data_IF_875467484710
#
_entry.id   IF_875467484710
#
_cell.length_a   1.000
_cell.length_b   1.000
_cell.length_c   1.000
_cell.angle_alpha   90.00
_cell.angle_beta   90.00
_cell.angle_gamma   90.00
#
_symmetry.space_group_name_H-M   'P 1'
#
loop_
_entity.id
_entity.type
_entity.pdbx_description
1 polymer ?
#
# COMPACT_ATOMS: atom_id res chain seq x y z
N UNK A 1 -40.49 -32.13 39.04
CA UNK A 1 -39.33 -32.17 39.09
C UNK A 1 -38.78 -31.22 38.14
N UNK A 2 -38.22 -29.67 38.52
CA UNK A 2 -38.05 -28.81 37.24
C UNK A 2 -36.95 -28.82 36.64
N UNK A 3 -36.89 -28.77 35.72
CA UNK A 3 -35.42 -29.24 35.08
C UNK A 3 -34.92 -27.55 34.66
N UNK A 4 -33.85 -27.20 35.37
CA UNK A 4 -33.09 -26.03 34.94
C UNK A 4 -32.29 -26.11 33.90
N UNK A 5 -32.80 -25.09 33.18
CA UNK A 5 -31.89 -24.98 31.72
C UNK A 5 -30.84 -24.03 32.41
N UNK A 6 -29.76 -24.45 32.30
CA UNK A 6 -28.21 -23.59 32.70
C UNK A 6 -28.18 -22.99 31.31
N UNK A 7 -28.31 -21.58 31.47
CA UNK A 7 -28.09 -20.96 29.86
C UNK A 7 -26.21 -20.96 29.86
N UNK A 8 -25.47 -21.73 29.17
CA UNK A 8 -24.11 -21.68 28.67
C UNK A 8 -23.59 -19.90 28.13
N UNK A 9 -23.38 -19.61 29.03
CA UNK A 9 -23.02 -18.29 27.89
C UNK A 9 -21.49 -18.60 26.84
N UNK A 10 -21.56 -18.55 25.41
CA UNK A 10 -20.90 -18.36 24.44
C UNK A 10 -20.49 -17.50 24.57
N UNK A 11 -18.86 -17.51 24.85
CA UNK A 11 -18.02 -16.16 25.36
C UNK A 11 -17.81 -16.47 23.65
N UNK A 12 -17.83 -15.62 22.43
CA UNK A 12 -17.46 -15.12 21.41
C UNK A 12 -16.10 -14.69 21.02
N UNK A 13 -15.50 -15.87 21.03
CA UNK A 13 -13.94 -15.42 20.89
C UNK A 13 -13.92 -15.43 19.42
N UNK A 14 -13.62 -13.83 18.75
CA UNK A 14 -13.59 -13.71 17.33
C UNK A 14 -12.17 -14.40 17.05
N UNK A 15 -12.83 -15.28 15.92
CA UNK A 15 -11.36 -15.76 15.18
C UNK A 15 -10.78 -14.85 14.25
N UNK A 16 -9.40 -14.72 15.69
CA UNK A 16 -8.41 -14.22 14.38
C UNK A 16 -8.26 -15.08 13.08
N UNK A 17 -8.63 -14.91 12.17
CA UNK A 17 -8.34 -16.14 10.97
C UNK A 17 -7.10 -16.19 11.35
N UNK A 18 -6.69 -17.95 11.54
CA UNK A 18 -5.49 -18.94 10.98
C UNK A 18 -4.74 -17.95 10.20
N UNK A 19 -4.07 -16.92 10.53
CA UNK A 19 -2.62 -16.69 9.30
C UNK A 19 -1.58 -17.91 10.02
N UNK A 20 -1.37 -19.17 9.12
CA UNK A 20 -0.38 -19.86 9.46
C UNK A 20 0.65 -19.12 9.69
N UNK A 21 1.63 -20.07 10.41
CA UNK A 21 2.78 -19.37 10.78
C UNK A 21 3.65 -18.95 9.97
N UNK A 22 4.42 -18.00 9.90
CA UNK A 22 5.57 -17.39 8.77
C UNK A 22 6.67 -19.01 8.64
N UNK A 23 7.54 -19.04 7.27
CA UNK A 23 8.46 -19.58 7.30
C UNK A 23 9.28 -19.24 7.99
N UNK A 24 10.26 -19.69 8.79
CA UNK A 24 11.48 -19.48 9.41
C UNK A 24 12.65 -19.93 8.86
N UNK A 25 12.67 -20.64 7.88
CA UNK A 25 13.76 -20.99 7.41
C UNK A 25 13.82 -21.21 5.95
N UNK A 26 14.76 -20.17 5.47
CA UNK A 26 14.63 -20.12 3.87
C UNK A 26 15.14 -21.68 3.10
N UNK A 27 14.54 -21.59 1.82
CA UNK A 27 14.38 -23.28 1.11
C UNK A 27 16.09 -23.02 0.68
N UNK A 28 16.78 -24.44 0.32
CA UNK A 28 18.05 -24.30 0.19
C UNK A 28 18.18 -24.00 -1.29
N UNK A 29 19.59 -24.10 -1.91
CA UNK A 29 20.04 -23.87 -2.97
C UNK A 29 19.42 -22.19 -3.73
N UNK A 30 19.58 -22.40 -4.99
CA UNK A 30 19.17 -21.25 -5.81
C UNK A 30 18.05 -20.56 -5.38
N UNK A 31 17.02 -21.44 -5.06
CA UNK A 31 15.30 -20.68 -4.57
C UNK A 31 15.68 -19.63 -3.42
N UNK A 32 16.17 -20.49 -2.35
CA UNK A 32 16.99 -19.76 -1.04
C UNK A 32 17.58 -18.04 -1.35
N UNK A 33 18.50 -18.40 -2.20
CA UNK A 33 19.16 -17.10 -2.69
C UNK A 33 18.03 -15.80 -3.41
N UNK A 34 17.14 -16.43 -4.20
CA UNK A 34 16.56 -15.61 -5.04
C UNK A 34 15.25 -14.97 -3.68
N UNK A 35 14.81 -15.90 -2.63
CA UNK A 35 13.97 -15.14 -1.83
C UNK A 35 14.74 -14.38 -0.58
N UNK A 36 16.03 -14.56 -0.51
CA UNK A 36 16.87 -13.83 0.35
C UNK A 36 16.77 -12.53 -0.82
N UNK A 37 17.00 -12.38 -1.61
CA UNK A 37 17.30 -11.59 -2.29
C UNK A 37 16.05 -10.94 -2.91
N UNK A 38 14.87 -11.05 -2.84
CA UNK A 38 13.65 -10.52 -2.83
C UNK A 38 13.32 -10.05 -1.76
N UNK A 39 13.49 -10.50 -0.57
CA UNK A 39 13.85 -9.75 0.98
C UNK A 39 14.55 -8.40 1.09
N UNK A 40 15.24 -8.35 0.56
CA UNK A 40 16.93 -7.45 0.45
C UNK A 40 15.89 -6.34 -0.61
N UNK A 41 15.85 -6.98 -1.65
CA UNK A 41 15.11 -5.87 -3.01
C UNK A 41 13.76 -5.04 -2.40
N UNK A 42 13.28 -5.99 -1.72
CA UNK A 42 11.66 -4.97 -0.80
C UNK A 42 12.54 -3.86 0.26
N UNK A 43 13.74 -4.44 1.01
CA UNK A 43 13.97 -3.25 1.77
C UNK A 43 14.57 -2.06 1.75
N UNK A 44 15.34 -2.83 0.25
CA UNK A 44 16.38 -1.42 -0.24
C UNK A 44 15.77 -1.10 -1.82
N UNK A 45 14.82 -0.97 -1.58
CA UNK A 45 13.93 -0.64 -3.13
C UNK A 45 14.63 0.67 -3.79
N UNK A 46 14.84 1.59 -2.89
CA UNK A 46 15.29 2.31 -3.84
C UNK A 46 17.08 2.49 -4.05
N UNK A 47 17.40 1.84 -3.51
CA UNK A 47 18.74 1.70 -3.51
C UNK A 47 19.83 1.06 -4.03
N UNK A 48 19.14 -0.53 -3.88
CA UNK A 48 19.50 -1.67 -4.49
C UNK A 48 19.91 -2.14 -6.16
N UNK A 49 20.94 -2.49 -6.75
CA UNK A 49 21.70 -1.74 -8.01
C UNK A 49 20.53 -2.48 -8.77
N UNK A 50 19.70 -3.31 -8.57
CA UNK A 50 19.01 -3.75 -9.47
C UNK A 50 17.39 -2.89 -9.93
N UNK A 51 16.97 -2.12 -8.74
CA UNK A 51 15.80 -1.62 -8.61
C UNK A 51 16.34 -0.05 -8.33
N UNK A 52 17.23 0.95 -8.35
CA UNK A 52 17.40 1.86 -7.98
C UNK A 52 17.11 2.26 -9.64
N UNK A 53 17.26 2.32 -10.69
CA UNK A 53 16.57 3.12 -11.88
C UNK A 53 15.59 3.09 -12.24
N UNK A 54 14.83 2.32 -11.04
CA UNK A 54 13.19 2.13 -11.78
C UNK A 54 12.60 3.03 -10.78
N UNK A 55 13.20 3.64 -9.65
CA UNK A 55 12.91 4.76 -8.75
C UNK A 55 12.89 5.49 -8.72
N UNK A 56 11.92 6.54 -8.66
CA UNK A 56 11.44 8.11 -8.55
C UNK A 56 11.70 8.85 -7.31
N UNK A 57 11.97 8.27 -6.65
CA UNK A 57 11.18 8.70 -5.25
C UNK A 57 12.33 8.01 -4.00
N UNK A 58 12.07 8.64 -2.63
CA UNK A 58 12.53 7.86 -1.87
C UNK A 58 12.08 6.81 -0.85
N UNK A 59 11.48 6.25 -1.30
CA UNK A 59 10.22 5.30 -0.82
C UNK A 59 11.17 3.58 -1.03
N UNK A 60 10.69 2.87 -0.24
CA UNK A 60 10.82 1.48 -0.28
C UNK A 60 9.58 0.63 0.08
N UNK A 61 9.48 -0.75 -0.55
CA UNK A 61 8.37 -1.72 -0.50
C UNK A 61 8.22 -1.86 0.91
N UNK A 62 8.98 -1.56 1.96
CA UNK A 62 8.94 -1.23 3.59
C UNK A 62 8.18 -0.35 3.98
N UNK A 63 8.03 0.79 3.06
CA UNK A 63 7.69 1.79 4.02
C UNK A 63 6.33 2.19 3.68
N UNK A 64 5.41 1.08 2.96
CA UNK A 64 3.98 0.69 3.47
C UNK A 64 3.46 -0.55 3.70
N UNK A 65 4.79 -1.55 3.14
CA UNK A 65 4.54 -3.11 3.80
C UNK A 65 5.16 -3.55 4.84
N UNK A 66 4.57 -3.12 5.89
CA UNK A 66 5.44 -2.70 6.74
C UNK A 66 5.97 -4.11 7.52
N UNK A 67 7.30 -4.02 8.17
CA UNK A 67 7.67 -5.36 8.82
C UNK A 67 6.97 -5.94 10.04
N UNK A 68 6.43 -7.01 10.81
CA UNK A 68 5.77 -7.83 11.46
C UNK A 68 7.23 -7.55 12.63
N UNK A 69 7.02 -8.51 13.78
CA UNK A 69 7.84 -8.75 14.85
C UNK A 69 9.30 -9.59 14.21
N UNK A 70 9.46 -10.30 13.10
CA UNK A 70 10.73 -10.95 12.32
C UNK A 70 10.89 -10.01 11.69
N UNK A 71 10.90 -8.69 11.83
CA UNK A 71 11.72 -7.56 10.78
C UNK A 71 11.88 -7.45 9.59
N UNK A 72 11.07 -8.28 8.63
CA UNK A 72 10.76 -8.22 7.51
C UNK A 72 9.77 -7.94 6.70
N UNK A 73 10.00 -7.10 5.53
CA UNK A 73 9.22 -6.18 4.75
C UNK A 73 7.86 -6.91 4.59
N UNK A 74 6.44 -6.68 4.85
CA UNK A 74 5.00 -6.82 4.46
C UNK A 74 4.90 -7.94 5.23
N UNK A 75 5.51 -8.41 6.79
CA UNK A 75 5.47 -9.36 7.45
C UNK A 75 4.51 -8.84 8.57
N UNK A 76 3.70 -7.57 8.45
CA UNK A 76 2.31 -7.04 9.76
C UNK A 76 1.74 -8.19 9.23
N UNK A 77 0.71 -8.27 10.25
CA UNK A 77 -0.56 -8.98 10.06
C UNK A 77 -2.03 -7.94 9.68
N UNK A 78 -1.08 -6.51 9.57
CA UNK A 78 -2.80 -5.78 8.95
C UNK A 78 -2.82 -5.23 7.39
N UNK A 79 -3.11 -4.66 6.94
CA UNK A 79 -3.47 -4.16 5.57
C UNK A 79 -1.83 -3.72 5.22
N UNK A 80 -1.56 -4.47 3.73
CA UNK A 80 -0.53 -4.05 3.40
C UNK A 80 0.60 -5.54 3.93
N UNK A 81 -0.14 -6.00 4.04
CA UNK A 81 0.87 -7.79 4.32
C UNK A 81 0.82 -8.26 3.35
N UNK A 82 2.14 -8.66 2.71
CA UNK A 82 2.42 -9.76 1.53
C UNK A 82 2.03 -11.13 2.16
N UNK A 83 1.87 -11.65 3.06
CA UNK A 83 1.35 -12.73 4.28
C UNK A 83 0.11 -13.30 3.20
N UNK A 84 0.43 -14.58 1.97
CA UNK A 84 -0.69 -15.04 1.31
C UNK A 84 -0.75 -14.50 0.81
N UNK A 85 -0.44 -13.33 0.19
CA UNK A 85 -0.73 -13.13 -1.11
C UNK A 85 0.09 -13.61 -2.56
N UNK A 86 0.20 -14.37 -2.51
CA UNK A 86 0.91 -14.95 -3.50
C UNK A 86 -0.27 -15.82 -3.95
N UNK A 87 -0.97 -16.63 -2.73
CA UNK A 87 -2.15 -17.41 -2.71
C UNK A 87 -3.33 -17.12 -3.98
N UNK A 88 -3.68 -15.68 -4.04
CA UNK A 88 -4.66 -15.45 -4.85
C UNK A 88 -4.15 -15.25 -6.19
N UNK A 89 -3.17 -15.17 -6.96
CA UNK A 89 -2.62 -15.41 -7.94
C UNK A 89 -2.49 -16.21 -9.05
N UNK A 90 -2.63 -16.03 -10.63
CA UNK A 90 -2.83 -14.96 -11.12
C UNK A 90 -4.44 -14.37 -10.75
N UNK A 91 -4.62 -13.45 -10.43
CA UNK A 91 -6.12 -12.66 -9.83
C UNK A 91 -6.46 -11.68 -11.01
N UNK A 92 -7.35 -11.24 -11.22
CA UNK A 92 -8.32 -10.21 -11.85
C UNK A 92 -7.56 -8.62 -11.19
N UNK A 93 -7.77 -8.19 -12.49
CA UNK A 93 -7.21 -6.34 -11.83
C UNK A 93 -8.09 -5.67 -12.58
N UNK A 94 -8.95 -5.20 -11.55
CA UNK A 94 -10.21 -4.17 -12.49
C UNK A 94 -9.52 -2.78 -12.35
N UNK A 95 -8.48 -2.56 -12.10
CA UNK A 95 -7.39 -1.16 -12.81
C UNK A 95 -6.87 -1.35 -13.98
N UNK A 96 -6.48 -2.38 -14.25
CA UNK A 96 -6.09 -3.28 -15.43
C UNK A 96 -6.49 -3.50 -16.43
N UNK A 97 -8.22 -3.97 -16.50
CA UNK A 97 -8.86 -4.42 -17.06
C UNK A 97 -8.16 -6.02 -17.53
N UNK A 98 -7.19 -6.68 -16.91
CA UNK A 98 -6.93 -8.40 -17.11
C UNK A 98 -6.70 -8.73 -15.89
N UNK A 99 -6.23 -10.05 -16.75
CA UNK A 99 -5.94 -11.01 -15.26
C UNK A 99 -4.14 -10.91 -15.11
N UNK A 100 -3.73 -10.21 -13.99
CA UNK A 100 -2.06 -10.17 -13.57
C UNK A 100 -1.58 -11.88 -13.14
N UNK A 101 -0.07 -11.63 -13.36
CA UNK A 101 0.79 -12.24 -12.48
C UNK A 101 1.11 -11.72 -10.86
N UNK A 102 1.54 -12.50 -10.29
CA UNK A 102 2.45 -11.50 -9.44
C UNK A 102 3.42 -10.31 -9.56
N UNK A 103 4.33 -10.50 -10.23
CA UNK A 103 5.50 -9.42 -10.93
C UNK A 103 4.52 -8.66 -11.86
N UNK A 104 3.44 -8.84 -12.16
CA UNK A 104 2.98 -7.39 -12.98
C UNK A 104 1.90 -6.97 -11.73
N UNK A 105 1.62 -7.59 -10.79
CA UNK A 105 0.82 -6.57 -9.84
C UNK A 105 2.45 -5.85 -8.70
N UNK A 106 3.59 -6.82 -8.49
CA UNK A 106 4.77 -6.03 -7.99
C UNK A 106 5.17 -4.83 -8.98
N UNK A 107 5.39 -5.27 -10.34
CA UNK A 107 5.78 -4.06 -11.16
C UNK A 107 5.09 -2.63 -11.49
N UNK A 108 4.03 -3.08 -11.24
CA UNK A 108 3.01 -2.25 -11.05
C UNK A 108 3.12 -0.92 -9.89
N UNK A 109 3.50 -1.01 -9.32
CA UNK A 109 3.77 -0.51 -7.94
C UNK A 109 4.80 0.39 -8.77
N UNK A 110 6.24 -0.34 -9.26
CA UNK A 110 6.54 1.11 -8.79
C UNK A 110 6.80 2.43 -9.89
N UNK A 111 5.32 2.49 -10.84
CA UNK A 111 4.91 3.18 -11.68
C UNK A 111 4.08 4.25 -11.06
N UNK A 112 3.51 3.88 -9.76
CA UNK A 112 2.89 4.19 -8.83
C UNK A 112 3.51 5.03 -7.06
N UNK A 113 3.61 3.50 -6.29
CA UNK A 113 4.59 4.07 -5.42
C UNK A 113 5.41 4.47 -5.09
N UNK A 114 6.25 4.23 -6.77
CA UNK A 114 8.04 4.19 -6.36
C UNK A 114 7.91 5.66 -7.39
N UNK A 115 7.29 5.98 -8.19
CA UNK A 115 6.73 7.50 -8.57
C UNK A 115 8.56 6.77 -10.05
N UNK A 116 8.62 5.79 -10.18
CA UNK A 116 9.62 5.73 -11.20
C UNK A 116 8.87 4.87 -12.26
N UNK A 117 9.64 3.56 -13.28
CA UNK A 117 8.74 2.76 -14.40
C UNK A 117 9.34 1.64 -13.80
N UNK A 118 8.29 0.88 -15.02
CA UNK A 118 7.55 -0.53 -14.60
C UNK A 118 9.10 -1.75 -14.92
N UNK A 119 9.63 -2.74 -13.97
CA UNK A 119 10.22 -3.57 -13.96
C UNK A 119 9.49 -4.09 -15.33
N UNK A 120 10.60 -5.29 -15.91
CA UNK A 120 10.18 -5.97 -17.05
C UNK A 120 10.12 -6.88 -16.34
N UNK A 121 8.96 -7.99 -16.60
CA UNK A 121 8.23 -8.95 -15.53
C UNK A 121 9.04 -10.07 -15.42
N UNK A 122 10.28 -10.77 -16.35
CA UNK A 122 11.16 -12.14 -16.75
C UNK A 122 12.55 -11.73 -15.95
N UNK A 123 13.06 -10.13 -15.14
CA UNK A 123 13.73 -9.65 -14.97
C UNK A 123 14.18 -10.58 -13.55
N UNK A 124 15.41 -10.73 -13.18
CA UNK A 124 16.17 -11.28 -11.99
C UNK A 124 15.36 -10.43 -10.70
N UNK A 125 15.31 -9.14 -10.70
CA UNK A 125 14.80 -8.39 -9.84
C UNK A 125 13.16 -8.96 -9.47
N UNK A 126 12.36 -8.74 -10.91
CA UNK A 126 10.97 -9.14 -10.21
C UNK A 126 10.85 -10.49 -10.16
N UNK A 127 11.64 -11.37 -10.49
CA UNK A 127 11.14 -12.68 -10.27
C UNK A 127 11.80 -12.93 -8.98
N UNK A 128 12.71 -12.06 -8.62
CA UNK A 128 13.33 -12.58 -7.09
C UNK A 128 12.11 -11.80 -5.85
N UNK A 129 11.64 -10.25 -6.41
CA UNK A 129 10.67 -10.38 -5.33
C UNK A 129 9.38 -11.01 -5.42
N UNK A 130 9.36 -11.48 -6.71
CA UNK A 130 7.82 -12.40 -6.50
C UNK A 130 7.94 -13.86 -5.86
N UNK A 131 9.27 -14.15 -5.66
CA UNK A 131 9.88 -15.44 -5.11
C UNK A 131 9.52 -15.48 -3.49
N UNK A 132 9.62 -13.97 -2.85
CA UNK A 132 9.87 -13.73 -1.52
C UNK A 132 8.16 -13.51 -0.93
N UNK A 133 7.72 -13.00 -1.81
CA UNK A 133 5.82 -12.91 -1.75
C UNK A 133 5.20 -14.25 -1.84
N UNK A 134 5.97 -15.70 -2.67
CA UNK A 134 5.60 -16.44 -3.06
C UNK A 134 5.83 -17.11 -1.10
N UNK A 135 7.42 -17.43 -1.22
CA UNK A 135 7.65 -17.90 0.22
C UNK A 135 6.81 -17.61 1.63
N UNK A 136 6.88 -16.18 1.45
CA UNK A 136 5.90 -15.57 2.67
C UNK A 136 4.50 -16.13 2.63
N UNK A 137 3.87 -16.45 1.82
CA UNK A 137 2.61 -17.28 1.11
C UNK A 137 2.66 -19.24 1.36
N UNK A 138 3.83 -19.49 1.76
CA UNK A 138 3.97 -20.94 2.18
C UNK A 138 2.87 -21.10 3.41
N UNK A 139 2.54 -22.75 3.06
CA UNK A 139 1.02 -23.01 3.58
C UNK A 139 -0.34 -22.68 3.92
N UNK A 140 -0.46 -21.36 2.86
CA UNK A 140 -1.43 -20.65 2.37
C UNK A 140 -2.46 -21.82 1.44
N UNK A 141 -3.24 -22.04 1.08
CA UNK A 141 -4.17 -22.98 0.23
C UNK A 141 -4.42 -22.02 -0.99
N UNK A 142 -4.15 -22.30 -2.20
CA UNK A 142 -4.30 -21.48 -3.34
C UNK A 142 -5.82 -20.91 -3.89
N UNK A 143 -6.13 -19.93 -3.62
CA UNK A 143 -7.56 -19.27 -3.80
C UNK A 143 -7.43 -17.86 -4.81
N UNK A 144 -7.05 -18.47 -5.95
CA UNK A 144 -6.98 -17.41 -7.11
C UNK A 144 -8.49 -16.34 -6.66
N UNK A 145 -8.16 -15.40 -6.88
CA UNK A 145 -8.97 -13.94 -7.02
C UNK A 145 -9.79 -12.91 -8.66
N UNK A 146 -11.01 -13.55 -8.70
CA UNK A 146 -11.37 -13.43 -9.87
C UNK A 146 -12.04 -12.22 -10.04
N UNK A 147 -11.67 -11.35 -8.50
CA UNK A 147 -12.24 -10.01 -8.37
C UNK A 147 -11.51 -8.70 -8.29
N UNK A 148 -9.81 -9.35 -7.24
CA UNK A 148 -9.38 -8.30 -7.17
C UNK A 148 -7.58 -9.18 -6.72
N UNK A 149 -6.78 -8.15 -7.18
CA UNK A 149 -5.09 -8.87 -6.63
C UNK A 149 -4.49 -8.20 -5.59
N UNK A 150 -5.52 -9.01 -4.60
CA UNK A 150 -4.39 -8.80 -3.20
C UNK A 150 -4.98 -10.20 -2.24
N UNK A 151 -3.72 -9.65 -1.11
CA UNK A 151 -4.10 -10.60 -0.27
C UNK A 151 -5.67 -11.25 0.45
N UNK A 152 -5.79 -12.54 0.56
CA UNK A 152 -7.32 -13.18 1.09
C UNK A 152 -7.23 -12.95 2.35
N UNK A 153 -6.28 -12.91 3.29
CA UNK A 153 -6.30 -12.38 4.96
C UNK A 153 -6.75 -10.76 4.72
N UNK A 154 -6.91 -9.67 4.13
CA UNK A 154 -7.18 -8.15 4.62
C UNK A 154 -8.17 -7.97 3.33
N UNK A 155 -7.96 -8.63 2.01
CA UNK A 155 -8.79 -8.21 1.41
C UNK A 155 -10.27 -7.61 1.30
N UNK A 156 -11.41 -8.30 2.33
CA UNK A 156 -12.30 -8.12 2.58
C UNK A 156 -12.44 -6.98 3.66
N UNK A 157 -12.04 -6.92 4.68
CA UNK A 157 -11.66 -5.83 5.98
C UNK A 157 -11.02 -4.84 4.78
N UNK A 158 -10.03 -4.78 3.77
CA UNK A 158 -9.62 -3.56 3.05
C UNK A 158 -10.69 -3.12 2.45
N UNK A 159 -11.85 -3.74 1.54
CA UNK A 159 -12.96 -3.22 0.83
C UNK A 159 -13.95 -2.78 1.67
N UNK A 160 -13.78 -2.73 2.89
CA UNK A 160 -15.30 -2.46 3.91
C UNK A 160 -14.41 -0.97 4.22
N UNK A 161 -13.43 -0.89 4.84
CA UNK A 161 -12.95 -0.07 5.54
C UNK A 161 -12.97 1.37 3.73
N UNK A 162 -12.41 0.84 2.94
CA UNK A 162 -12.40 1.64 1.49
C UNK A 162 -14.21 2.29 1.51
N UNK A 163 -14.91 1.36 1.52
CA UNK A 163 -16.01 1.85 1.82
C UNK A 163 -16.76 3.19 2.77
N UNK A 164 -16.37 2.49 3.85
CA UNK A 164 -16.64 3.63 5.00
C UNK A 164 -16.13 4.96 5.11
N UNK A 165 -14.23 5.36 4.64
CA UNK A 165 -13.76 6.04 4.40
C UNK A 165 -14.32 6.73 3.04
N UNK A 166 -15.02 5.86 1.98
CA UNK A 166 -15.54 6.75 0.96
C UNK A 166 -16.86 7.51 1.51
N UNK A 167 -17.51 6.68 1.86
CA UNK A 167 -18.73 7.95 2.66
C UNK A 167 -17.82 9.54 3.42
N UNK A 168 -17.01 8.86 4.64
CA UNK A 168 -16.94 10.01 5.39
C UNK A 168 -15.97 10.97 4.38
N UNK A 169 -14.81 10.78 3.32
CA UNK A 169 -14.75 11.99 2.57
C UNK A 169 -15.21 12.67 1.96
N UNK A 170 -16.35 11.81 0.93
CA UNK A 170 -17.52 12.77 0.75
C UNK A 170 -17.85 14.35 0.89
N UNK A 171 -17.79 14.15 2.56
CA UNK A 171 -18.90 15.14 3.11
C UNK A 171 -17.44 16.31 4.04
N UNK A 172 -16.10 15.47 3.16
CA UNK A 172 -15.15 16.52 3.95
C UNK A 172 -15.03 18.17 3.56
N UNK A 173 -14.68 18.87 4.45
CA UNK A 173 -14.69 20.59 4.61
C UNK A 173 -13.38 20.82 5.02
N UNK A 174 -13.21 22.00 4.53
CA UNK A 174 -12.15 22.67 5.70
C UNK A 174 -11.77 22.53 6.62
N UNK A 175 -12.56 22.43 7.49
CA UNK A 175 -12.50 22.24 8.58
C UNK A 175 -11.86 20.68 9.03
N UNK A 176 -12.21 20.11 8.60
CA UNK A 176 -11.20 18.27 8.13
C UNK A 176 -9.81 18.57 7.85
N UNK A 177 -10.00 19.47 6.97
CA UNK A 177 -8.45 19.67 6.49
C UNK A 177 -7.52 20.14 7.92
N UNK A 178 -7.92 21.26 8.29
CA UNK A 178 -7.47 21.75 9.16
C UNK A 178 -7.32 20.97 10.88
N UNK A 179 -8.55 19.74 10.65
CA UNK A 179 -8.44 18.95 11.97
C UNK A 179 -7.23 17.90 11.49
N UNK A 180 -6.94 17.47 11.14
CA UNK A 180 -6.03 16.75 9.68
C UNK A 180 -4.47 17.08 10.03
N UNK A 181 -4.55 18.08 9.79
CA UNK A 181 -3.16 19.00 10.22
C UNK A 181 -2.95 19.11 11.36
N UNK A 182 -3.43 19.17 12.05
CA UNK A 182 -3.33 19.60 13.94
C UNK A 182 -2.90 18.08 14.33
N UNK A 183 -4.11 16.36 13.91
CA UNK A 183 -3.62 15.46 13.83
C UNK A 183 -1.91 15.19 13.41
N UNK A 184 -1.87 15.26 12.42
CA UNK A 184 -0.09 15.61 11.70
C UNK A 184 0.48 15.93 12.60
N UNK A 185 0.29 17.32 13.08
CA UNK A 185 1.56 18.01 13.81
C UNK A 185 1.67 17.25 15.20
N UNK A 186 0.92 16.65 15.57
CA UNK A 186 0.23 15.69 17.18
C UNK A 186 1.41 14.89 17.51
N UNK A 187 0.53 14.18 16.37
CA UNK A 187 0.81 12.28 16.33
C UNK A 187 1.71 11.81 15.21
N UNK A 188 1.94 12.78 13.69
CA UNK A 188 2.79 11.99 12.79
C UNK A 188 4.04 12.64 12.70
N UNK A 189 4.24 14.10 13.13
CA UNK A 189 4.97 15.51 12.76
C UNK A 189 6.66 14.95 13.19
N UNK A 190 6.72 13.73 14.22
CA UNK A 190 7.91 13.65 15.33
C UNK A 190 8.54 12.57 14.36
N UNK A 191 7.80 12.05 13.69
CA UNK A 191 8.57 10.53 13.11
C UNK A 191 8.93 11.28 11.38
N UNK A 192 7.97 11.65 10.81
CA UNK A 192 7.96 12.31 9.31
C UNK A 192 8.08 13.54 8.98
N UNK A 193 8.50 14.34 9.98
CA UNK A 193 8.83 15.42 9.89
C UNK A 193 7.94 16.27 9.60
N UNK A 194 7.79 18.07 10.46
CA UNK A 194 6.84 19.03 10.39
C UNK A 194 6.08 19.25 8.72
N UNK A 195 7.38 18.64 7.65
CA UNK A 195 6.79 19.50 6.60
C UNK A 195 6.71 17.87 5.74
N UNK A 196 6.02 16.71 6.24
CA UNK A 196 6.25 15.20 5.50
C UNK A 196 7.57 14.92 4.93
N UNK A 197 8.90 14.99 5.27
CA UNK A 197 9.98 15.17 4.41
C UNK A 197 10.84 13.76 4.85
N UNK A 198 10.27 13.46 5.83
CA UNK A 198 10.71 11.63 6.29
C UNK A 198 11.74 11.86 7.49
N UNK A 199 12.51 10.78 8.41
CA UNK A 199 12.76 11.11 9.23
C UNK A 199 14.23 9.86 9.40
N UNK A 200 15.32 9.38 8.90
CA UNK A 200 15.86 7.92 9.05
C UNK A 200 15.19 7.12 8.37
N UNK A 201 14.36 6.09 9.21
CA UNK A 201 13.92 4.99 8.45
C UNK A 201 12.53 5.43 8.64
N UNK A 202 12.05 6.50 8.75
CA UNK A 202 10.57 7.40 8.68
C UNK A 202 10.22 7.73 6.88
N UNK A 203 9.36 7.25 6.47
CA UNK A 203 9.27 7.51 4.74
C UNK A 203 8.88 9.23 4.45
N UNK A 204 9.71 9.96 4.05
CA UNK A 204 8.69 10.89 3.29
C UNK A 204 7.17 10.64 2.69
N UNK A 205 5.88 11.18 3.21
CA UNK A 205 4.75 11.02 2.85
C UNK A 205 4.27 12.28 1.67
N UNK A 206 5.27 13.35 1.41
CA UNK A 206 4.42 14.11 0.17
C UNK A 206 6.04 14.98 0.00
N UNK A 207 5.93 16.04 -0.83
CA UNK A 207 6.99 17.03 -1.17
C UNK A 207 7.99 16.90 -2.36
N UNK A 208 9.10 17.64 -2.36
CA UNK A 208 10.18 17.57 -3.17
C UNK A 208 11.69 17.90 -1.96
N UNK A 209 12.37 17.21 -2.34
CA UNK A 209 14.13 17.55 -1.80
C UNK A 209 14.38 18.91 -2.11
N UNK A 210 15.60 19.30 -2.15
CA UNK A 210 16.16 20.91 -2.32
C UNK A 210 16.08 20.80 -3.91
N UNK A 211 16.45 19.49 -4.46
CA UNK A 211 16.90 19.34 -5.76
C UNK A 211 15.70 19.51 -6.87
N UNK A 212 14.51 19.16 -6.25
CA UNK A 212 13.07 19.21 -6.75
C UNK A 212 12.84 18.32 -7.00
N UNK A 213 13.25 17.14 -6.51
CA UNK A 213 13.28 15.88 -6.68
C UNK A 213 12.23 15.66 -5.77
N UNK A 214 10.70 14.45 -6.26
CA UNK A 214 9.85 13.98 -5.41
C UNK A 214 10.46 12.86 -4.08
N UNK A 215 10.12 13.39 -3.49
CA UNK A 215 10.17 12.34 -2.05
C UNK A 215 9.38 11.29 -1.79
N UNK A 216 7.98 11.34 -2.49
CA UNK A 216 6.64 10.23 -2.28
C UNK A 216 6.37 9.60 -2.75
N UNK A 217 5.07 9.33 -2.31
CA UNK A 217 4.33 8.35 -3.85
C UNK A 217 3.71 9.56 -5.00
N UNK A 218 3.49 9.11 -6.18
CA UNK A 218 3.02 9.92 -6.85
C UNK A 218 1.06 9.62 -6.61
N UNK A 219 0.57 10.85 -7.44
CA UNK A 219 -0.87 10.35 -7.31
C UNK A 219 -1.63 9.62 -8.06
N UNK A 220 -1.03 8.33 -8.82
CA UNK A 220 -1.74 6.99 -9.51
C UNK A 220 -1.94 6.36 -8.07
N UNK A 221 -0.53 6.23 -6.97
CA UNK A 221 -0.55 5.55 -6.11
C UNK A 221 -1.78 4.84 -5.15
N UNK A 222 -2.40 3.60 -4.45
CA UNK A 222 -3.02 3.49 -3.81
C UNK A 222 -2.99 4.81 -2.62
N UNK A 223 -1.93 4.77 -1.90
CA UNK A 223 -2.09 5.51 -0.95
C UNK A 223 -2.48 7.23 -1.24
N UNK A 224 -2.64 7.35 -2.32
CA UNK A 224 -2.93 8.82 -2.67
C UNK A 224 -4.90 8.91 -2.74
N UNK A 225 -5.45 8.01 -2.94
CA UNK A 225 -6.64 8.09 -2.92
C UNK A 225 -7.60 7.79 -1.21
N UNK A 226 -8.39 9.17 -1.49
CA UNK A 226 -9.03 9.89 0.19
C UNK A 226 -9.33 8.33 0.58
N UNK A 227 -10.29 7.52 0.51
CA UNK A 227 -11.12 6.21 0.70
C UNK A 227 -9.86 5.12 1.14
N UNK A 228 -9.00 5.23 0.75
CA UNK A 228 -7.70 3.94 0.25
C UNK A 228 -6.32 4.31 1.65
N UNK A 229 -6.31 5.79 1.50
CA UNK A 229 -5.26 5.74 2.44
C UNK A 229 -6.00 5.83 4.21
N UNK A 230 -7.17 6.80 4.61
CA UNK A 230 -7.08 6.64 5.47
C UNK A 230 -8.14 4.78 5.79
N UNK A 231 -7.93 4.43 5.76
CA UNK A 231 -8.05 2.64 5.83
C UNK A 231 -6.46 1.99 6.25
N UNK A 232 -5.34 2.21 5.75
CA UNK A 232 -4.18 2.02 5.48
C UNK A 232 -3.64 2.46 7.22
N UNK A 233 -3.79 4.18 7.22
CA UNK A 233 -3.50 4.98 8.60
C UNK A 233 -4.12 4.19 9.38
N UNK A 234 -5.30 4.01 9.44
CA UNK A 234 -6.48 3.24 10.92
C UNK A 234 -5.53 2.44 11.57
N UNK A 235 -5.58 0.97 10.46
CA UNK A 235 -4.72 -0.37 11.31
C UNK A 235 -3.01 0.03 11.70
N UNK A 236 -2.39 1.01 10.76
CA UNK A 236 -0.88 1.06 10.92
C UNK A 236 -0.78 2.27 11.59
N UNK A 237 -1.11 3.10 11.98
CA UNK A 237 -0.75 4.53 12.31
C UNK A 237 -1.26 4.83 13.26
N UNK A 238 -0.55 5.81 14.59
CA UNK A 238 0.41 5.62 14.75
C UNK A 238 1.56 4.17 14.73
N UNK A 239 2.65 4.49 14.34
CA UNK A 239 3.46 2.78 14.49
C UNK A 239 2.92 2.30 15.86
N UNK A 240 2.77 0.89 15.55
CA UNK A 240 2.91 0.26 16.77
C UNK A 240 1.61 0.62 17.74
N UNK A 241 0.44 1.49 17.46
CA UNK A 241 -0.45 1.81 17.75
C UNK A 241 -1.73 2.03 16.78
N UNK A 242 -1.94 0.81 15.87
CA UNK A 242 -3.21 0.65 15.05
C UNK A 242 -4.09 0.97 15.60
N UNK A 243 -5.38 1.48 15.29
CA UNK A 243 -6.74 1.19 15.75
C UNK A 243 -6.90 2.20 16.49
N UNK A 244 -5.91 3.50 16.60
CA UNK A 244 -6.43 4.30 17.85
C UNK A 244 -6.26 5.35 17.74
N UNK A 245 -6.61 5.38 16.34
CA UNK A 245 -7.11 6.82 15.60
C UNK A 245 -8.68 6.53 15.53
N UNK A 246 -9.57 7.64 15.67
CA UNK A 246 -10.57 6.86 15.16
C UNK A 246 -11.10 7.43 13.79
N UNK A 247 -12.65 7.03 13.10
CA UNK A 247 -12.31 6.91 11.82
C UNK A 247 -12.77 8.44 11.85
N UNK A 248 -12.87 9.31 12.26
CA UNK A 248 -13.13 10.99 11.83
C UNK A 248 -11.27 11.50 11.67
N UNK A 249 -10.65 11.03 12.75
CA UNK A 249 -9.40 11.50 12.77
C UNK A 249 -8.19 10.73 11.51
N UNK A 250 -8.35 9.78 11.42
CA UNK A 250 -7.67 8.36 10.18
C UNK A 250 -8.10 9.37 8.85
N UNK A 251 -9.65 9.72 8.76
CA UNK A 251 -10.06 10.34 7.57
C UNK A 251 -9.52 11.81 7.66
N UNK A 252 -9.36 12.65 8.25
CA UNK A 252 -8.90 13.89 8.37
C UNK A 252 -7.48 14.02 8.18
N UNK A 253 -6.46 13.45 8.93
CA UNK A 253 -5.52 13.23 8.82
C UNK A 253 -4.91 12.95 7.26
N UNK A 254 -5.69 11.62 7.16
CA UNK A 254 -5.60 11.26 5.65
C UNK A 254 -5.59 12.01 4.28
N UNK A 255 -7.08 13.13 4.42
CA UNK A 255 -7.01 14.51 3.85
C UNK A 255 -6.19 15.40 3.77
N UNK A 256 -5.68 15.69 4.96
CA UNK A 256 -4.54 16.57 5.07
C UNK A 256 -3.09 16.26 4.27
N UNK A 257 -2.92 15.04 4.49
CA UNK A 257 -1.45 14.42 3.66
C UNK A 257 -2.01 14.61 2.28
N UNK A 258 -2.83 13.57 2.25
CA UNK A 258 -3.35 13.84 0.44
C UNK A 258 -3.29 14.53 -0.39
N UNK A 259 -3.32 15.86 0.49
CA UNK A 259 -3.68 17.05 0.01
C UNK A 259 -2.65 18.17 -0.34
N UNK A 260 -1.65 17.79 0.10
CA UNK A 260 0.22 18.14 -0.45
C UNK A 260 0.87 17.87 -1.45
N UNK A 261 1.41 19.10 -1.88
CA UNK A 261 1.76 18.28 -3.43
C UNK A 261 3.06 17.36 -3.55
N UNK A 262 2.58 16.63 -4.21
CA UNK A 262 3.36 15.04 -4.95
C UNK A 262 3.36 15.09 -6.58
N UNK A 263 3.93 14.14 -7.03
CA UNK A 263 4.23 13.42 -8.33
C UNK A 263 2.50 13.82 -8.94
N UNK A 264 2.49 13.84 -9.68
CA UNK A 264 1.28 13.58 -10.66
C UNK A 264 1.86 12.10 -12.15
N UNK A 265 1.06 11.44 -11.52
CA UNK A 265 0.82 10.06 -12.05
C UNK A 265 0.51 9.79 -14.00
N UNK A 266 1.04 9.36 -14.62
CA UNK A 266 1.13 9.43 -16.11
C UNK A 266 1.54 7.93 -16.32
N UNK A 267 0.78 7.07 -16.80
CA UNK A 267 0.98 5.88 -16.87
C UNK A 267 1.79 5.50 -18.52
N UNK A 268 2.00 6.50 -18.92
CA UNK A 268 2.41 6.54 -20.06
C UNK A 268 4.30 7.01 -20.03
N UNK A 269 4.63 7.60 -18.61
CA UNK A 269 5.71 7.89 -18.10
C UNK A 269 6.21 6.71 -17.39
N UNK A 270 5.66 5.86 -16.94
CA UNK A 270 5.80 5.15 -16.28
C UNK A 270 6.30 3.77 -16.75
N UNK A 271 5.94 3.64 -18.11
CA UNK A 271 6.29 2.31 -18.71
C UNK A 271 7.73 2.82 -19.79
N UNK A 272 7.94 1.74 -19.95
CA UNK A 272 9.49 1.64 -20.58
C UNK A 272 9.02 1.56 -22.23
N UNK A 273 9.67 1.96 -23.39
CA UNK A 273 9.74 1.79 -24.34
C UNK A 273 8.86 0.72 -24.73
N UNK A 274 8.69 -0.14 -25.71
CA UNK A 274 7.47 -1.11 -26.65
C UNK A 274 8.47 -1.72 -26.60
N UNK A 275 9.43 -1.95 -27.41
CA UNK A 275 10.89 -2.65 -27.83
C UNK A 275 11.91 -3.32 -26.78
N UNK A 276 11.32 -2.54 -25.39
CA UNK A 276 12.84 -3.23 -24.31
C UNK A 276 11.54 -3.75 -23.26
N UNK A 277 10.20 -3.06 -23.18
CA UNK A 277 9.32 -3.68 -22.08
C UNK A 277 8.92 -4.97 -22.23
N UNK A 278 8.92 -5.16 -23.93
CA UNK A 278 8.26 -6.85 -24.25
C UNK A 278 6.79 -6.85 -23.90
N UNK A 279 6.19 -7.76 -23.66
CA UNK A 279 4.13 -7.36 -23.47
C UNK A 279 4.08 -6.58 -22.25
N UNK A 280 3.08 -5.87 -22.26
CA UNK A 280 2.39 -5.23 -21.27
C UNK A 280 1.06 -5.84 -21.38
N UNK A 281 0.24 -6.58 -20.71
CA UNK A 281 -0.68 -6.97 -20.78
C UNK A 281 -2.15 -6.43 -20.81
N UNK A 282 -1.77 -5.12 -19.76
CA UNK A 282 -2.84 -4.36 -19.10
C UNK A 282 -4.08 -3.78 -20.28
N UNK A 283 -4.95 -3.74 -20.44
CA UNK A 283 -5.97 -3.24 -21.12
C UNK A 283 -5.72 -2.02 -21.05
N UNK A 284 -5.27 -0.83 -20.16
CA UNK A 284 -5.36 0.22 -19.98
C UNK A 284 -4.29 0.68 -20.43
N UNK A 285 -4.15 2.02 -21.43
CA UNK A 285 -2.99 2.42 -22.37
C UNK A 285 -2.82 4.10 -21.75
N UNK A 286 -4.13 4.27 -20.94
CA UNK A 286 -4.06 5.81 -20.76
C UNK A 286 -4.21 5.65 -19.86
N UNK A 287 -3.56 6.63 -18.13
CA UNK A 287 -4.12 6.72 -17.11
C UNK A 287 -3.56 7.84 -16.55
N UNK A 288 -4.13 8.92 -16.17
CA UNK A 288 -3.26 10.33 -15.31
C UNK A 288 -4.37 10.34 -13.80
N UNK A 289 -3.60 10.70 -12.84
CA UNK A 289 -4.18 11.45 -11.93
C UNK A 289 -3.33 12.61 -11.75
N UNK A 290 -3.92 13.19 -10.91
CA UNK A 290 -3.42 14.59 -9.66
C UNK A 290 -3.85 14.83 -8.64
N UNK A 291 -3.33 15.48 -7.56
CA UNK A 291 -4.06 15.94 -6.17
C UNK A 291 -5.35 16.02 -6.64
N UNK A 292 -5.54 17.36 -7.55
CA UNK A 292 -6.82 18.09 -7.85
C UNK A 292 -7.81 16.63 -8.39
N UNK A 293 -7.49 15.99 -9.17
CA UNK A 293 -8.74 14.85 -9.85
C UNK A 293 -8.85 13.81 -8.52
N UNK A 294 -7.69 13.70 -7.77
CA UNK A 294 -8.21 12.59 -6.65
C UNK A 294 -9.35 12.96 -5.78
N UNK A 295 -9.01 14.48 -5.35
CA UNK A 295 -10.41 15.43 -4.14
C UNK A 295 -11.88 15.03 -5.41
N UNK A 296 -11.18 15.46 -6.82
CA UNK A 296 -12.62 15.60 -7.39
C UNK A 296 -13.38 14.09 -7.86
N UNK A 297 -13.01 13.05 -7.99
CA UNK A 297 -13.37 11.84 -7.58
C UNK A 297 -13.99 11.71 -6.15
N UNK A 298 -14.48 12.62 -5.17
CA UNK A 298 -15.50 12.57 -3.88
C UNK A 298 -16.60 13.45 -3.97
N UNK A 299 -16.30 14.15 -5.16
CA UNK A 299 -16.88 15.40 -5.27
C UNK A 299 -16.19 16.85 -4.03
N UNK A 300 -14.90 16.65 -4.50
CA UNK A 300 -14.36 17.98 -3.32
C UNK A 300 -13.68 18.70 -4.70
N UNK A 301 -13.32 19.93 -4.37
CA UNK A 301 -12.46 20.82 -4.92
C UNK A 301 -11.41 21.01 -4.03
N UNK A 302 -10.20 21.08 -4.11
CA UNK A 302 -8.92 20.87 -4.22
C UNK A 302 -9.16 22.12 -3.00
N UNK A 303 -8.85 23.44 -3.57
CA UNK A 303 -8.37 24.87 -3.01
C UNK A 303 -9.64 25.20 -2.25
N UNK A 304 -10.88 24.43 -2.11
CA UNK A 304 -11.74 25.38 -1.53
C UNK A 304 -11.72 24.18 -0.15
N UNK A 305 -11.26 22.85 -0.29
CA UNK A 305 -10.68 21.90 1.21
C UNK A 305 -9.67 22.71 1.81
N UNK A 306 -8.25 23.21 0.81
CA UNK A 306 -6.92 23.86 1.74
C UNK A 306 -7.31 25.13 2.14
N UNK A 307 -7.84 26.18 1.41
CA UNK A 307 -7.89 27.52 1.83
C UNK A 307 -9.73 27.59 2.64
N UNK A 308 -10.60 27.13 2.20
CA UNK A 308 -12.34 27.22 2.61
C UNK A 308 -12.77 28.18 1.68
N UNK A 309 -11.87 28.94 1.04
CA UNK A 309 -12.56 29.71 -0.08
C UNK A 309 -13.18 28.89 -1.37
#
# INVERSE_FOLDING_TARGET
>A
MKLLLSILAVSSILFAADIPDLPTKYPNGELGKMVKLGEKIMNETNTHPLTKDFVGNNLQCKSCHLPGTNGKPGTTKTIGTFIGTASSFPAFSKREKTVQTLQDRINNCFMRSMNGKRPIVDTKASIAMATYVTWLSTNHKMKMNEHRPCSPLTSDRWAKLQKKFAAIQRKATHKNYLAGKKIFETKCATCHGKNGQGMGNFPPLWGKDKAGKWLSYNSGAGMSKLNKAPAWIQENMPLGQGDTLSDQEAADVALYVDAQDRANFDLKKGLLPKEKMGHYNSKVHKETHSVASNFKAFGLDLEKIKTGK
#
